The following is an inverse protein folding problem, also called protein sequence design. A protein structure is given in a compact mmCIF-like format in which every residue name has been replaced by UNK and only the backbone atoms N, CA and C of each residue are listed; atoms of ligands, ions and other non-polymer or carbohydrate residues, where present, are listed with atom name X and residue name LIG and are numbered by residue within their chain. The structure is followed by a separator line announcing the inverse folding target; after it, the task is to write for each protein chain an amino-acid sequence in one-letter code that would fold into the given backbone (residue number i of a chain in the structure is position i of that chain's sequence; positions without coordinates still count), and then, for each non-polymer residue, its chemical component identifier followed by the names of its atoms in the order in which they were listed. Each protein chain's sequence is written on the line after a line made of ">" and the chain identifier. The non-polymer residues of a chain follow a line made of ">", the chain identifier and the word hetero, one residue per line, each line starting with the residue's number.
data_IF_840471645587
#
_entry.id   IF_840471645587
#
_cell.length_a   1.000
_cell.length_b   1.000
_cell.length_c   1.000
_cell.angle_alpha   90.00
_cell.angle_beta   90.00
_cell.angle_gamma   90.00
#
_symmetry.space_group_name_H-M   'P 1'
#
loop_
_entity.id
_entity.type
_entity.pdbx_description
1 polymer ?
#
# COMPACT_ATOMS: atom_id res chain seq x y z
N UNK A 1 12.00 7.14 32.27
CA UNK A 1 13.46 6.55 31.15
C UNK A 1 12.23 6.79 30.38
N UNK A 2 11.71 7.13 29.27
CA UNK A 2 11.01 7.15 28.30
C UNK A 2 12.05 6.35 26.85
N UNK A 3 11.53 5.38 26.48
CA UNK A 3 11.79 4.46 25.42
C UNK A 3 10.90 4.58 24.13
N UNK A 4 11.51 5.44 23.02
CA UNK A 4 11.25 5.66 21.46
C UNK A 4 11.05 4.72 21.01
N UNK A 5 9.93 3.97 20.77
CA UNK A 5 9.93 2.96 19.78
C UNK A 5 9.26 3.72 18.50
N UNK A 6 10.08 3.52 17.65
CA UNK A 6 10.16 4.11 16.16
C UNK A 6 10.31 3.28 15.62
N UNK A 7 9.22 3.32 14.86
CA UNK A 7 8.20 3.06 13.77
C UNK A 7 9.13 1.82 12.71
N UNK A 8 8.99 0.66 12.59
CA UNK A 8 9.89 1.05 11.23
C UNK A 8 8.85 0.61 9.92
N UNK A 9 8.11 1.25 9.44
CA UNK A 9 7.49 1.24 8.03
C UNK A 9 8.84 0.96 7.04
N UNK A 10 8.82 0.02 6.62
CA UNK A 10 9.83 -0.30 5.50
C UNK A 10 9.42 0.68 4.20
N UNK A 11 9.77 1.27 3.78
CA UNK A 11 9.06 2.09 2.06
C UNK A 11 10.40 1.46 1.42
N UNK A 12 10.26 0.58 1.26
CA UNK A 12 10.60 -0.83 -0.22
C UNK A 12 9.52 -1.76 -0.79
N UNK A 13 8.44 -1.47 -1.26
CA UNK A 13 7.44 -1.71 -1.95
C UNK A 13 7.08 -0.41 -2.87
N UNK A 14 7.35 -0.23 -4.00
CA UNK A 14 7.15 0.34 -5.48
C UNK A 14 8.56 0.01 -6.45
N UNK A 15 8.26 -1.35 -6.68
CA UNK A 15 9.05 -1.54 -7.56
C UNK A 15 8.76 -2.56 -8.68
N UNK A 16 8.54 -2.68 -9.66
CA UNK A 16 8.03 -3.15 -10.87
C UNK A 16 7.25 -2.15 -12.21
N UNK A 17 8.49 -0.80 -12.26
CA UNK A 17 8.50 -0.43 -13.35
C UNK A 17 10.00 0.07 -13.60
N UNK A 18 11.11 -0.77 -14.56
CA UNK A 18 12.30 0.00 -14.06
C UNK A 18 12.67 1.37 -15.31
N UNK A 19 12.73 2.26 -14.05
CA UNK A 19 12.66 3.63 -14.62
C UNK A 19 13.71 4.03 -14.03
N UNK A 20 15.02 4.57 -14.07
CA UNK A 20 16.25 4.78 -13.20
C UNK A 20 15.59 6.31 -12.53
N UNK A 21 15.70 6.43 -11.25
CA UNK A 21 15.36 7.51 -10.51
C UNK A 21 16.38 8.23 -10.42
N UNK A 22 16.55 9.39 -11.10
CA UNK A 22 17.64 10.43 -10.90
C UNK A 22 17.12 11.35 -9.85
N UNK A 23 17.51 11.26 -8.60
CA UNK A 23 17.01 11.85 -7.16
C UNK A 23 18.03 12.99 -7.32
N UNK A 24 17.86 14.23 -8.22
CA UNK A 24 18.52 15.76 -8.17
C UNK A 24 18.15 15.68 -6.30
N UNK A 25 18.64 16.28 -5.81
CA UNK A 25 19.22 17.26 -4.86
C UNK A 25 19.10 18.95 -5.31
N UNK A 26 18.51 19.88 -4.60
CA UNK A 26 18.23 21.38 -5.90
C UNK A 26 19.49 21.91 -5.59
N UNK A 27 20.46 21.60 -5.52
CA UNK A 27 22.11 22.26 -5.71
C UNK A 27 22.67 22.76 -6.72
N UNK A 28 21.79 22.86 -7.63
CA UNK A 28 21.90 22.94 -9.01
C UNK A 28 20.60 22.39 -10.21
N UNK A 29 20.00 23.47 -10.22
CA UNK A 29 19.41 24.06 -10.96
C UNK A 29 19.87 24.79 -12.26
N UNK A 30 20.46 23.77 -13.16
CA UNK A 30 20.59 24.39 -14.50
C UNK A 30 19.04 24.64 -15.13
N UNK A 31 19.30 25.83 -16.07
CA UNK A 31 17.85 25.99 -16.89
C UNK A 31 18.33 24.96 -18.47
N UNK A 32 17.10 24.02 -18.17
CA UNK A 32 16.69 22.82 -18.69
C UNK A 32 15.47 23.17 -19.69
N UNK A 33 15.27 23.41 -21.08
CA UNK A 33 14.20 23.69 -21.74
C UNK A 33 12.66 23.43 -20.63
N UNK A 34 11.85 24.28 -21.01
CA UNK A 34 10.35 24.37 -20.62
C UNK A 34 9.28 24.42 -19.52
N UNK A 35 10.39 24.51 -18.31
CA UNK A 35 9.77 24.82 -16.61
C UNK A 35 10.42 26.72 -16.91
N UNK A 36 9.26 27.27 -16.34
CA UNK A 36 9.57 29.01 -16.35
C UNK A 36 10.78 29.13 -15.56
N UNK A 37 11.67 29.86 -15.80
CA UNK A 37 13.52 29.83 -14.87
C UNK A 37 12.87 30.88 -13.87
N UNK A 38 11.79 32.17 -13.75
CA UNK A 38 11.40 32.60 -12.39
C UNK A 38 11.03 31.34 -10.95
N UNK A 39 10.34 30.83 -11.70
CA UNK A 39 9.65 29.31 -11.28
C UNK A 39 10.71 28.32 -10.43
N UNK A 40 11.86 28.09 -11.08
CA UNK A 40 12.88 27.46 -11.26
C UNK A 40 13.50 27.48 -9.76
N UNK A 41 14.05 29.41 -10.26
CA UNK A 41 14.35 30.09 -9.12
C UNK A 41 14.06 30.47 -7.61
N UNK A 42 12.68 30.58 -7.63
CA UNK A 42 11.52 30.14 -6.78
C UNK A 42 11.97 29.22 -5.89
N UNK A 43 11.80 28.00 -6.52
CA UNK A 43 11.74 26.63 -6.11
C UNK A 43 12.62 26.60 -5.27
N UNK A 44 14.13 26.95 -5.57
CA UNK A 44 15.37 27.25 -5.04
C UNK A 44 15.17 27.23 -3.37
N UNK A 45 14.58 28.20 -2.81
CA UNK A 45 13.92 28.60 -1.76
C UNK A 45 13.42 27.52 -0.61
N UNK A 46 13.14 26.29 -1.49
CA UNK A 46 12.43 25.49 -0.39
C UNK A 46 13.74 23.69 -0.45
N UNK A 47 13.14 23.38 0.48
CA UNK A 47 13.59 21.96 0.86
C UNK A 47 12.24 20.96 -0.17
N UNK A 48 12.73 20.94 -1.28
CA UNK A 48 11.82 19.93 -2.22
C UNK A 48 12.50 18.46 -3.02
N UNK A 49 11.80 17.57 -3.26
CA UNK A 49 12.52 16.36 -3.82
C UNK A 49 11.74 16.55 -5.19
N UNK A 50 12.50 16.68 -6.28
CA UNK A 50 11.82 16.83 -7.83
C UNK A 50 12.19 16.20 -8.99
N UNK A 51 11.46 15.45 -9.13
CA UNK A 51 11.63 14.50 -10.64
C UNK A 51 11.38 15.65 -11.82
N UNK A 52 11.94 14.80 -12.98
CA UNK A 52 11.63 15.42 -14.27
C UNK A 52 11.53 13.96 -15.45
N UNK A 53 10.89 14.65 -16.58
CA UNK A 53 10.50 13.93 -17.38
C UNK A 53 12.10 13.72 -18.15
N UNK A 54 12.34 13.23 -19.56
CA UNK A 54 12.99 13.08 -20.44
C UNK A 54 13.57 14.31 -21.53
N UNK A 55 12.39 15.37 -21.00
CA UNK A 55 12.97 16.42 -21.84
C UNK A 55 13.40 17.74 -21.07
N UNK A 56 13.15 17.22 -19.70
CA UNK A 56 13.42 18.10 -18.33
C UNK A 56 12.42 19.20 -17.61
N UNK A 57 11.48 18.96 -17.83
CA UNK A 57 9.89 19.42 -16.55
C UNK A 57 10.21 18.85 -15.76
N UNK A 58 9.82 19.70 -15.03
CA UNK A 58 9.43 18.96 -13.59
C UNK A 58 8.27 18.18 -13.91
N UNK A 59 7.32 16.85 -13.05
CA UNK A 59 6.35 15.80 -13.27
C UNK A 59 5.73 15.51 -11.87
N UNK A 60 7.10 15.96 -10.72
CA UNK A 60 6.79 15.29 -9.53
C UNK A 60 7.64 16.40 -8.45
N UNK A 61 6.89 16.55 -7.74
CA UNK A 61 7.49 17.41 -6.33
C UNK A 61 6.85 16.84 -5.21
N UNK A 62 7.79 17.17 -4.09
CA UNK A 62 7.74 16.17 -2.62
C UNK A 62 7.96 17.32 -2.11
N UNK A 63 7.44 18.07 -1.19
CA UNK A 63 7.68 19.14 -0.29
C UNK A 63 8.08 18.31 1.02
N UNK A 64 8.96 18.99 1.62
CA UNK A 64 9.59 18.10 2.58
C UNK A 64 9.88 18.89 3.99
N UNK A 65 9.53 20.41 3.67
CA UNK A 65 9.64 21.26 4.48
C UNK A 65 7.89 21.25 5.16
N UNK A 66 7.98 22.22 6.42
CA UNK A 66 6.99 22.04 7.79
C UNK A 66 5.26 22.71 6.68
N UNK A 67 5.29 23.58 5.94
CA UNK A 67 4.05 24.33 5.74
C UNK A 67 4.63 24.53 4.35
N UNK A 68 3.87 24.05 3.01
CA UNK A 68 3.82 24.32 1.48
C UNK A 68 2.99 26.21 1.98
N UNK A 69 3.69 27.38 1.52
CA UNK A 69 2.90 28.09 1.25
C UNK A 69 2.14 28.65 0.32
N UNK A 70 1.22 29.04 0.70
CA UNK A 70 0.03 29.81 -0.68
C UNK A 70 0.50 30.37 -1.68
N UNK A 71 1.71 31.12 -1.71
CA UNK A 71 2.73 31.69 -2.73
C UNK A 71 3.78 30.42 -3.76
N UNK A 72 3.89 29.14 -2.88
CA UNK A 72 4.84 28.12 -3.26
C UNK A 72 3.32 27.22 -4.23
N UNK A 73 2.55 26.92 -3.20
CA UNK A 73 1.55 26.29 -4.20
C UNK A 73 0.63 27.00 -5.48
N UNK A 74 0.79 28.50 -5.50
CA UNK A 74 0.59 29.09 -6.65
C UNK A 74 1.34 29.07 -8.05
N UNK A 75 3.01 28.82 -7.44
CA UNK A 75 4.19 29.06 -8.05
C UNK A 75 3.89 27.76 -9.17
N UNK A 76 3.84 27.14 -8.50
CA UNK A 76 3.47 25.52 -8.83
C UNK A 76 2.32 24.87 -9.64
N UNK A 77 1.42 26.00 -10.30
CA UNK A 77 0.48 26.55 -11.50
C UNK A 77 1.35 26.62 -12.83
N UNK A 78 2.32 27.52 -12.49
CA UNK A 78 3.25 27.47 -13.82
C UNK A 78 3.84 26.25 -14.49
N UNK A 79 4.12 25.28 -13.93
CA UNK A 79 4.92 24.07 -14.50
C UNK A 79 3.75 23.25 -14.97
N UNK A 80 3.78 23.57 -16.32
CA UNK A 80 3.54 22.89 -17.24
C UNK A 80 2.90 21.31 -17.47
N UNK A 81 3.32 20.29 -17.01
CA UNK A 81 3.62 18.72 -16.86
C UNK A 81 3.67 18.35 -14.71
N UNK A 82 3.71 19.36 -14.61
CA UNK A 82 3.67 18.74 -12.96
C UNK A 82 1.94 17.78 -13.05
N UNK A 83 2.42 16.21 -12.23
CA UNK A 83 1.38 15.36 -12.13
C UNK A 83 1.37 14.84 -10.78
N UNK A 84 2.54 14.86 -10.12
CA UNK A 84 2.37 14.11 -8.82
C UNK A 84 2.99 15.39 -7.60
N UNK A 85 1.77 15.73 -6.75
CA UNK A 85 2.38 16.35 -5.71
C UNK A 85 2.20 15.82 -4.46
N UNK A 86 3.35 15.50 -3.59
CA UNK A 86 3.45 15.03 -2.01
C UNK A 86 3.89 15.96 -1.31
N UNK A 87 2.44 16.38 0.01
CA UNK A 87 2.61 17.15 0.79
C UNK A 87 2.08 16.21 1.93
N UNK A 88 2.63 15.23 2.34
CA UNK A 88 2.35 14.19 3.16
C UNK A 88 3.39 14.68 4.49
N UNK A 89 2.32 14.36 5.62
CA UNK A 89 3.04 15.38 6.81
C UNK A 89 3.52 16.87 6.58
N UNK A 90 3.12 17.58 5.84
CA UNK A 90 3.39 19.10 6.21
C UNK A 90 2.13 19.49 6.68
N UNK A 91 1.56 21.22 7.05
CA UNK A 91 1.08 21.65 7.53
C UNK A 91 -0.21 22.04 6.83
N UNK A 92 -0.21 21.23 5.44
CA UNK A 92 -1.51 21.78 4.26
C UNK A 92 -2.80 22.00 4.68
N UNK A 93 -3.50 23.01 4.63
CA UNK A 93 -4.84 22.91 5.30
C UNK A 93 -6.13 22.63 4.57
N UNK A 94 -7.62 22.74 4.61
CA UNK A 94 -8.09 23.26 3.88
C UNK A 94 -8.06 23.92 2.43
N UNK A 95 -8.25 24.94 3.00
CA UNK A 95 -7.83 26.48 2.19
C UNK A 95 -6.73 26.41 1.08
N UNK A 96 -5.28 25.67 1.53
CA UNK A 96 -4.23 25.37 0.18
C UNK A 96 -5.02 24.34 -0.57
N UNK A 97 -5.73 23.36 -0.43
CA UNK A 97 -6.60 22.81 -1.29
C UNK A 97 -7.19 23.31 -2.09
N UNK A 98 -7.58 24.40 -2.09
CA UNK A 98 -8.34 25.24 -3.09
C UNK A 98 -7.65 25.65 -4.02
N UNK A 99 -6.11 26.15 -3.75
CA UNK A 99 -5.04 26.56 -4.70
C UNK A 99 -4.47 25.27 -5.89
N UNK A 100 -4.80 24.12 -4.80
CA UNK A 100 -4.31 23.04 -5.98
C UNK A 100 -5.20 22.31 -7.32
N UNK A 101 -5.88 22.82 -6.73
CA UNK A 101 -7.44 22.50 -8.03
C UNK A 101 -7.03 23.14 -9.04
N UNK A 102 -6.06 24.47 -9.13
CA UNK A 102 -5.60 25.07 -10.39
C UNK A 102 -4.59 24.21 -11.24
N UNK A 103 -3.98 23.05 -10.51
CA UNK A 103 -2.91 22.27 -10.84
C UNK A 103 -3.97 21.31 -12.13
N UNK A 104 -4.36 21.66 -13.17
CA UNK A 104 -5.37 20.82 -13.91
C UNK A 104 -4.61 19.29 -14.58
N UNK A 105 -3.58 19.67 -14.98
CA UNK A 105 -2.53 17.96 -14.68
C UNK A 105 -2.50 17.34 -13.63
N UNK A 106 -2.98 17.39 -12.41
CA UNK A 106 -2.38 16.79 -11.76
C UNK A 106 -3.11 15.53 -11.27
N UNK A 107 -2.00 14.34 -11.42
CA UNK A 107 -2.77 13.05 -11.22
C UNK A 107 -3.02 12.35 -10.41
N UNK A 108 -1.56 12.76 -9.00
CA UNK A 108 -1.37 12.11 -8.01
C UNK A 108 -1.30 13.30 -6.64
N UNK A 109 -1.97 13.02 -5.49
CA UNK A 109 -2.00 13.87 -5.02
C UNK A 109 -2.12 12.60 -3.48
N UNK A 110 -0.83 12.99 -2.30
CA UNK A 110 -0.66 12.56 -1.55
C UNK A 110 -0.81 13.90 0.12
N UNK A 111 -1.89 13.97 0.46
CA UNK A 111 -1.86 14.69 1.80
C UNK A 111 -2.31 13.62 3.20
N UNK A 112 -1.26 12.37 2.97
CA UNK A 112 -1.16 11.69 4.30
C UNK A 112 -0.57 12.75 5.78
N UNK A 113 -1.54 12.68 6.71
CA UNK A 113 -0.58 13.33 7.83
C UNK A 113 -0.90 14.69 7.21
N UNK A 114 -1.76 15.21 7.09
CA UNK A 114 -1.91 17.19 6.97
C UNK A 114 -3.54 17.17 7.52
N UNK A 115 -3.34 18.62 8.37
CA UNK A 115 -4.62 18.99 8.69
C UNK A 115 -5.54 19.16 7.69
N UNK A 116 -6.26 18.32 7.13
CA UNK A 116 -7.51 18.39 6.27
C UNK A 116 -8.43 17.93 6.54
N UNK A 117 -9.57 18.08 6.39
CA UNK A 117 -11.01 17.57 6.54
C UNK A 117 -12.14 17.35 5.50
N UNK A 118 -13.49 17.16 5.41
CA UNK A 118 -13.96 16.94 4.49
C UNK A 118 -14.62 18.38 3.72
N UNK A 119 -14.63 19.17 4.47
CA UNK A 119 -14.47 20.58 3.37
C UNK A 119 -13.35 21.31 3.07
N UNK A 120 -12.01 20.68 3.00
CA UNK A 120 -10.68 20.58 2.02
C UNK A 120 -11.08 19.99 0.63
N UNK A 121 -11.89 18.59 1.04
CA UNK A 121 -11.90 17.66 -0.03
C UNK A 121 -12.52 18.03 -1.40
N UNK A 122 -13.91 18.42 -0.25
CA UNK A 122 -15.10 19.65 -0.98
C UNK A 122 -14.29 20.36 -2.32
N UNK A 123 -13.18 21.05 -1.99
CA UNK A 123 -12.31 21.97 -3.08
C UNK A 123 -12.24 20.96 -4.65
N UNK A 124 -11.88 19.77 -4.03
CA UNK A 124 -10.95 19.16 -5.12
C UNK A 124 -12.31 18.16 -6.08
N UNK A 125 -13.23 17.95 -6.35
CA UNK A 125 -14.57 17.75 -6.96
C UNK A 125 -14.31 18.02 -8.15
N UNK A 126 -13.48 18.94 -8.86
CA UNK A 126 -13.64 19.73 -10.27
C UNK A 126 -12.59 19.32 -10.36
N UNK A 127 -11.84 18.24 -9.97
CA UNK A 127 -10.14 17.73 -10.87
C UNK A 127 -10.39 16.51 -11.78
N UNK A 128 -10.65 16.86 -12.71
CA UNK A 128 -11.05 15.71 -13.93
C UNK A 128 -9.90 14.97 -14.17
N UNK A 129 -8.36 15.18 -13.86
CA UNK A 129 -7.46 14.45 -14.01
C UNK A 129 -6.79 13.68 -13.10
N UNK A 130 -7.45 14.18 -12.00
CA UNK A 130 -6.88 12.86 -10.58
C UNK A 130 -7.05 11.83 -10.57
N UNK A 131 -6.23 10.76 -10.69
CA UNK A 131 -6.44 9.77 -10.51
C UNK A 131 -5.39 8.78 -9.37
N UNK A 132 -4.79 9.44 -8.37
CA UNK A 132 -4.67 8.91 -6.90
C UNK A 132 -4.76 9.92 -5.71
N UNK A 133 -5.26 9.82 -4.84
CA UNK A 133 -5.12 10.65 -3.82
C UNK A 133 -5.00 9.56 -2.17
N UNK A 134 -4.24 10.18 -1.20
CA UNK A 134 -3.71 9.43 -0.21
C UNK A 134 -3.88 10.37 0.94
N UNK A 135 -4.78 9.65 1.95
CA UNK A 135 -4.65 10.33 2.87
C UNK A 135 -4.58 9.22 4.42
N UNK A 136 -4.30 9.95 5.15
CA UNK A 136 -4.14 8.80 6.63
C UNK A 136 -4.47 10.00 8.04
N UNK A 137 -5.44 8.79 8.63
CA UNK A 137 -5.51 9.52 10.10
C UNK A 137 -4.69 9.39 10.85
N UNK A 138 -3.45 8.07 10.84
CA UNK A 138 -2.49 7.75 11.51
C UNK A 138 -2.04 8.81 12.59
N UNK A 139 -1.92 9.84 12.86
CA UNK A 139 -1.39 11.31 13.67
C UNK A 139 -2.63 11.65 14.17
N UNK A 140 -3.92 11.66 13.53
CA UNK A 140 -5.03 12.11 14.05
C UNK A 140 -5.18 13.81 13.86
N UNK A 141 -4.12 13.99 12.47
CA UNK A 141 -4.40 15.63 12.47
C UNK A 141 -5.48 15.48 10.79
N UNK A 142 -5.20 14.78 10.06
CA UNK A 142 -6.46 14.46 8.77
C UNK A 142 -7.97 14.03 9.57
N UNK A 143 -8.86 14.79 9.60
CA UNK A 143 -9.96 14.50 10.18
C UNK A 143 -11.46 14.40 9.67
N UNK A 144 -10.73 13.56 7.88
CA UNK A 144 -11.63 12.53 7.15
C UNK A 144 -12.73 11.67 7.30
N UNK A 145 -13.49 11.83 6.96
CA UNK A 145 -14.36 10.65 7.74
C UNK A 145 -15.76 10.18 6.54
N UNK A 146 -16.85 9.74 6.97
CA UNK A 146 -17.85 8.70 5.77
C UNK A 146 -18.07 10.10 4.93
N UNK A 147 -18.85 11.27 5.67
CA UNK A 147 -19.29 12.79 5.24
C UNK A 147 -18.11 13.15 3.66
N UNK A 148 -16.85 12.79 3.53
CA UNK A 148 -15.61 13.21 2.22
C UNK A 148 -15.88 12.40 1.11
N UNK A 149 -16.14 11.01 1.51
CA UNK A 149 -16.40 10.02 0.70
C UNK A 149 -16.80 10.88 -0.33
N UNK A 150 -18.62 11.58 -0.28
CA UNK A 150 -19.20 12.35 -1.46
C UNK A 150 -18.12 12.87 -2.30
N UNK A 151 -17.57 13.93 -1.49
CA UNK A 151 -16.44 14.78 -2.09
C UNK A 151 -15.44 13.63 -2.99
N UNK A 152 -15.08 13.01 -2.91
CA UNK A 152 -14.27 11.88 -3.45
C UNK A 152 -14.95 11.20 -4.64
N UNK A 153 -16.36 10.75 -4.35
CA UNK A 153 -17.18 10.29 -5.27
C UNK A 153 -17.47 11.07 -6.55
N UNK A 154 -17.47 12.15 -6.41
CA UNK A 154 -17.64 13.45 -7.75
C UNK A 154 -16.20 13.30 -8.41
N UNK A 155 -15.28 12.71 -7.95
CA UNK A 155 -13.58 12.62 -9.02
C UNK A 155 -13.49 11.64 -9.52
N UNK A 156 -14.64 11.42 -10.70
CA UNK A 156 -14.92 10.37 -11.46
C UNK A 156 -13.40 9.35 -12.21
N UNK A 157 -12.18 10.20 -12.09
CA UNK A 157 -11.03 9.95 -12.32
C UNK A 157 -9.91 9.34 -11.31
N UNK A 158 -10.67 8.66 -10.28
CA UNK A 158 -10.20 8.07 -9.10
C UNK A 158 -9.95 6.69 -9.37
N UNK A 159 -8.55 5.86 -9.72
CA UNK A 159 -7.92 5.11 -9.47
C UNK A 159 -7.57 4.42 -8.21
N UNK A 160 -6.81 5.61 -7.31
CA UNK A 160 -6.42 4.91 -6.21
C UNK A 160 -7.06 6.23 -4.99
N UNK A 161 -7.38 5.08 -4.09
CA UNK A 161 -8.18 5.91 -2.77
C UNK A 161 -7.53 4.92 -1.67
N UNK A 162 -6.53 5.84 -1.15
CA UNK A 162 -6.09 5.47 0.13
C UNK A 162 -6.88 6.56 1.52
N UNK A 163 -7.18 5.13 2.79
CA UNK A 163 -7.79 6.25 3.50
C UNK A 163 -7.22 5.29 5.22
N UNK A 164 -6.21 5.18 5.38
CA UNK A 164 -5.91 3.89 6.61
C UNK A 164 -5.76 5.13 7.32
N UNK A 165 -6.55 4.34 8.62
CA UNK A 165 -6.28 5.28 9.87
C UNK A 165 -7.49 6.72 9.89
N UNK A 166 -7.79 6.28 8.82
CA UNK A 166 -9.96 7.65 8.86
C UNK A 166 -11.03 6.83 9.70
N UNK A 167 -11.85 7.87 10.27
CA UNK A 167 -13.46 7.23 10.49
C UNK A 167 -14.08 7.11 9.20
N UNK A 168 -13.69 6.28 8.58
CA UNK A 168 -14.95 5.76 6.88
C UNK A 168 -15.53 4.46 7.54
N UNK A 169 -16.42 4.26 7.53
CA UNK A 169 -17.37 3.28 7.30
C UNK A 169 -18.22 2.46 5.99
N UNK A 170 -18.98 1.55 6.17
CA UNK A 170 -19.52 0.76 5.07
C UNK A 170 -20.62 2.14 4.25
N UNK A 171 -21.05 2.99 5.12
CA UNK A 171 -21.84 4.56 4.81
C UNK A 171 -21.13 5.59 3.86
N UNK A 172 -19.55 5.68 4.65
CA UNK A 172 -19.03 6.11 3.50
C UNK A 172 -18.54 5.56 1.67
N UNK A 173 -18.47 4.18 2.36
CA UNK A 173 -17.89 3.32 0.98
C UNK A 173 -19.31 3.08 -0.30
N UNK A 174 -20.39 3.28 0.63
CA UNK A 174 -21.17 3.39 -0.13
C UNK A 174 -21.04 4.96 -1.43
N UNK A 175 -20.81 5.40 -1.20
CA UNK A 175 -20.37 6.28 -1.84
C UNK A 175 -19.40 6.48 -3.26
N UNK A 176 -17.85 5.45 -2.63
CA UNK A 176 -17.31 5.47 -4.05
C UNK A 176 -17.12 4.24 -4.55
N UNK A 177 -18.41 3.63 -4.43
CA UNK A 177 -19.40 2.66 -5.49
C UNK A 177 -19.04 3.45 -6.75
N UNK A 178 -19.46 4.60 -7.11
CA UNK A 178 -19.69 5.11 -8.22
C UNK A 178 -18.09 4.90 -9.29
N UNK A 179 -17.10 5.17 -8.42
CA UNK A 179 -15.98 5.10 -9.17
C UNK A 179 -15.61 3.62 -10.00
N UNK A 180 -15.87 3.55 -10.95
CA UNK A 180 -16.07 2.30 -11.62
C UNK A 180 -14.44 2.06 -12.26
N UNK A 181 -13.41 2.81 -11.97
CA UNK A 181 -12.28 2.94 -12.48
C UNK A 181 -11.51 2.22 -11.18
N UNK A 182 -11.77 2.47 -10.23
CA UNK A 182 -11.35 2.24 -8.61
C UNK A 182 -10.25 0.88 -8.18
N UNK A 183 -8.50 0.81 -9.02
CA UNK A 183 -8.21 -0.36 -9.03
C UNK A 183 -7.22 -0.63 -7.67
N UNK A 184 -6.93 0.64 -6.45
CA UNK A 184 -6.19 0.53 -5.02
C UNK A 184 -7.55 1.32 -4.15
N UNK A 185 -7.57 0.34 -3.03
CA UNK A 185 -8.47 0.51 -1.97
C UNK A 185 -7.60 0.59 -0.73
N UNK A 186 -7.48 1.43 -0.38
CA UNK A 186 -6.62 0.90 1.46
C UNK A 186 -7.93 1.60 2.75
N UNK A 187 -7.74 0.95 3.60
CA UNK A 187 -8.86 0.99 4.38
C UNK A 187 -8.20 0.43 6.10
N UNK A 188 -6.97 0.19 6.14
CA UNK A 188 -6.31 -0.36 7.20
C UNK A 188 -6.27 0.82 8.84
N UNK A 189 -6.94 -0.23 9.23
CA UNK A 189 -7.40 0.98 11.06
C UNK A 189 -8.09 1.77 10.80
N UNK A 190 -9.50 1.52 10.05
CA UNK A 190 -10.78 2.53 9.95
C UNK A 190 -11.69 1.35 10.48
N UNK A 191 -12.97 2.10 10.53
CA UNK A 191 -13.97 1.74 10.95
C UNK A 191 -14.93 0.45 10.35
N UNK A 192 -14.51 0.07 9.06
CA UNK A 192 -14.44 -1.17 7.94
C UNK A 192 -14.66 -2.58 9.02
N UNK A 193 -16.15 -3.14 9.25
CA UNK A 193 -16.12 -4.41 9.33
C UNK A 193 -16.99 -5.03 8.30
N UNK A 194 -17.74 -6.08 8.95
CA UNK A 194 -18.59 -7.46 7.47
C UNK A 194 -19.41 -6.39 6.63
N UNK A 195 -19.61 -5.65 6.87
CA UNK A 195 -21.32 -4.67 6.55
C UNK A 195 -20.47 -3.77 5.34
N UNK A 196 -19.41 -3.84 5.64
CA UNK A 196 -18.28 -2.76 4.31
C UNK A 196 -18.33 -3.78 2.81
N UNK A 197 -18.12 -5.42 3.27
CA UNK A 197 -17.33 -6.03 2.40
C UNK A 197 -18.16 -6.70 1.23
N UNK A 198 -19.55 -6.50 1.48
CA UNK A 198 -20.45 -6.53 0.37
C UNK A 198 -20.27 -5.52 -1.08
N UNK A 199 -20.43 -4.00 0.18
CA UNK A 199 -19.79 -2.54 -0.89
C UNK A 199 -18.55 -2.80 -1.26
N UNK A 200 -17.35 -3.10 -1.21
CA UNK A 200 -16.43 -3.75 -1.46
C UNK A 200 -16.52 -4.26 -2.80
N UNK A 201 -17.01 -5.23 -2.13
CA UNK A 201 -17.26 -6.22 -3.80
C UNK A 201 -18.29 -5.47 -5.24
N UNK A 202 -18.83 -5.01 -5.16
CA UNK A 202 -19.45 -3.94 -6.18
C UNK A 202 -18.20 -3.48 -6.79
N UNK A 203 -16.98 -2.87 -6.01
CA UNK A 203 -15.74 -2.59 -7.12
C UNK A 203 -15.21 -3.43 -7.85
N UNK A 204 -15.73 -4.13 -8.66
CA UNK A 204 -14.89 -4.86 -9.84
C UNK A 204 -13.71 -4.94 -10.09
N UNK A 205 -13.07 -3.70 -10.59
CA UNK A 205 -11.73 -3.15 -11.70
C UNK A 205 -10.68 -3.47 -10.14
N UNK A 206 -11.16 -4.05 -8.79
CA UNK A 206 -10.12 -3.54 -7.72
C UNK A 206 -8.89 -4.84 -7.75
N UNK A 207 -8.14 -4.42 -7.79
CA UNK A 207 -6.68 -5.32 -8.03
C UNK A 207 -5.49 -5.46 -6.82
N UNK A 208 -5.76 -4.66 -5.81
CA UNK A 208 -5.50 -3.92 -4.56
C UNK A 208 -6.23 -4.10 -3.58
N UNK A 209 -5.94 -4.35 -2.56
CA UNK A 209 -7.78 -4.50 -1.27
C UNK A 209 -6.93 -4.37 -0.06
N UNK A 210 -6.32 -3.24 0.82
CA UNK A 210 -5.82 -3.43 1.82
C UNK A 210 -6.90 -3.11 2.92
N UNK A 211 -7.23 -4.25 4.26
CA UNK A 211 -7.97 -4.07 5.36
C UNK A 211 -7.42 -4.39 6.66
N UNK A 212 -6.05 -4.40 6.38
CA UNK A 212 -5.22 -4.33 7.84
C UNK A 212 -5.65 -4.18 9.14
N UNK A 213 -5.92 -4.46 9.96
CA UNK A 213 -6.14 -4.03 11.22
C UNK A 213 -7.61 -3.82 11.62
N UNK A 214 -8.72 -4.30 10.58
CA UNK A 214 -9.75 -3.92 11.18
C UNK A 214 -10.74 -5.01 11.56
N UNK A 215 -12.14 -4.96 11.79
CA UNK A 215 -12.97 -6.15 12.78
C UNK A 215 -13.65 -6.90 11.68
N UNK A 216 -12.94 -7.17 10.73
CA UNK A 216 -13.73 -8.29 9.74
C UNK A 216 -13.55 -9.59 10.06
N UNK A 217 -14.48 -10.47 10.00
CA UNK A 217 -14.18 -11.97 10.33
C UNK A 217 -14.63 -12.65 8.69
N UNK A 218 -14.25 -13.67 8.95
CA UNK A 218 -14.74 -15.09 8.27
C UNK A 218 -15.84 -15.18 7.61
N UNK A 219 -16.81 -14.77 7.97
CA UNK A 219 -17.99 -14.88 7.91
C UNK A 219 -18.57 -13.42 6.61
N UNK A 220 -17.93 -12.34 6.84
CA UNK A 220 -18.06 -10.81 6.33
C UNK A 220 -16.68 -11.43 4.63
N UNK A 221 -15.52 -11.66 5.20
CA UNK A 221 -14.71 -11.99 3.61
C UNK A 221 -15.11 -12.70 2.99
N UNK A 222 -15.98 -13.71 3.13
CA UNK A 222 -16.58 -14.73 1.57
C UNK A 222 -17.44 -13.76 0.70
N UNK A 223 -17.67 -12.20 0.67
CA UNK A 223 -18.45 -11.53 0.40
C UNK A 223 -17.29 -10.91 -0.68
N UNK A 224 -15.76 -10.99 -0.99
CA UNK A 224 -15.05 -10.64 -1.51
C UNK A 224 -14.90 -11.51 -2.38
N UNK A 225 -14.87 -12.48 -2.48
CA UNK A 225 -14.86 -14.04 -3.75
C UNK A 225 -14.72 -13.45 -5.00
N UNK A 226 -16.16 -12.37 -5.57
CA UNK A 226 -16.64 -11.57 -6.74
C UNK A 226 -15.23 -10.98 -7.76
N UNK A 227 -14.28 -10.57 -6.82
CA UNK A 227 -13.23 -9.55 -7.34
C UNK A 227 -12.45 -10.10 -8.13
N UNK A 228 -12.56 -10.89 -9.20
CA UNK A 228 -11.94 -11.97 -9.78
C UNK A 228 -10.56 -10.72 -10.41
N UNK A 229 -10.72 -9.26 -10.49
CA UNK A 229 -9.14 -8.73 -10.84
C UNK A 229 -7.96 -8.53 -9.72
N UNK A 230 -8.31 -9.14 -8.42
CA UNK A 230 -7.64 -8.54 -7.02
C UNK A 230 -6.53 -9.98 -7.22
N UNK A 231 -5.38 -8.47 -7.09
CA UNK A 231 -3.92 -9.22 -7.07
C UNK A 231 -2.93 -9.12 -5.65
N UNK A 232 -3.66 -7.77 -5.21
CA UNK A 232 -2.46 -7.54 -4.03
C UNK A 232 -4.07 -7.42 -2.61
N UNK A 233 -3.94 -8.48 -1.47
CA UNK A 233 -4.84 -8.57 -0.49
C UNK A 233 -3.85 -8.16 0.45
N UNK A 234 -4.06 -7.21 1.95
CA UNK A 234 -3.99 -7.06 2.99
C UNK A 234 -4.55 -7.12 4.01
N UNK A 235 -4.86 -8.28 4.83
CA UNK A 235 -5.74 -8.51 5.83
C UNK A 235 -5.16 -9.05 7.09
N UNK A 236 -3.73 -8.34 7.23
CA UNK A 236 -2.38 -8.73 8.36
C UNK A 236 -3.68 -7.64 9.57
N UNK A 237 -3.06 -8.55 10.87
CA UNK A 237 -3.62 -8.30 12.26
C UNK A 237 -4.85 -8.11 12.41
N UNK A 238 -5.83 -8.61 11.36
CA UNK A 238 -7.13 -8.84 11.58
C UNK A 238 -7.72 -9.90 12.34
N UNK A 239 -7.54 -9.61 13.67
CA UNK A 239 -7.68 -10.79 14.70
C UNK A 239 -8.33 -11.52 15.28
N UNK A 240 -9.87 -11.21 14.52
CA UNK A 240 -11.26 -11.76 14.27
C UNK A 240 -11.46 -12.95 12.96
N UNK A 241 -10.19 -12.71 12.33
CA UNK A 241 -10.30 -14.08 11.42
C UNK A 241 -9.52 -15.36 11.96
N UNK A 242 -10.52 -16.42 11.29
CA UNK A 242 -9.63 -18.05 11.40
C UNK A 242 -9.16 -18.94 9.76
N UNK A 243 -8.84 -20.03 10.34
CA UNK A 243 -8.73 -20.85 8.82
C UNK A 243 -9.98 -21.09 8.11
N UNK A 244 -10.77 -20.37 8.12
CA UNK A 244 -12.49 -20.30 7.49
C UNK A 244 -12.17 -19.25 6.84
N UNK A 245 -11.61 -18.02 6.96
CA UNK A 245 -11.53 -16.59 6.23
C UNK A 245 -10.49 -17.42 4.89
N UNK A 246 -9.67 -18.09 5.05
CA UNK A 246 -8.94 -18.52 3.81
C UNK A 246 -9.97 -19.46 2.75
N UNK A 247 -11.23 -19.63 3.03
CA UNK A 247 -11.68 -20.14 1.84
C UNK A 247 -12.09 -19.12 0.88
N UNK A 248 -12.77 -18.48 0.86
CA UNK A 248 -12.82 -17.61 0.23
C UNK A 248 -11.60 -16.66 -0.29
N UNK A 249 -10.47 -16.76 0.23
CA UNK A 249 -9.41 -16.17 -0.84
C UNK A 249 -8.62 -16.72 -1.25
N UNK A 250 -8.93 -18.45 -1.63
CA UNK A 250 -8.43 -19.37 -1.95
C UNK A 250 -9.40 -19.49 -3.35
N UNK A 251 -10.42 -18.90 -3.85
CA UNK A 251 -10.62 -18.44 -4.77
C UNK A 251 -10.59 -16.72 -5.81
N UNK A 252 -9.91 -16.21 -5.40
CA UNK A 252 -8.69 -15.19 -6.00
C UNK A 252 -7.77 -15.57 -6.34
N UNK A 253 -7.91 -16.67 -7.79
CA UNK A 253 -7.49 -17.12 -8.59
C UNK A 253 -5.55 -16.15 -9.58
N UNK A 254 -6.68 -15.11 -9.53
CA UNK A 254 -5.31 -13.77 -9.85
C UNK A 254 -4.36 -13.34 -8.67
N UNK A 255 -4.81 -13.97 -7.48
CA UNK A 255 -3.81 -13.03 -6.18
C UNK A 255 -2.49 -13.33 -6.57
N UNK A 256 -1.38 -12.29 -6.41
CA UNK A 256 0.13 -12.08 -6.58
C UNK A 256 0.75 -11.84 -5.01
N UNK A 257 0.06 -11.12 -4.79
CA UNK A 257 0.31 -10.97 -3.11
C UNK A 257 -0.69 -11.57 -1.66
N UNK A 258 -0.05 -11.75 -0.81
CA UNK A 258 -0.97 -12.04 0.62
C UNK A 258 -0.48 -11.52 1.59
N UNK A 259 -1.10 -10.89 2.69
CA UNK A 259 -0.29 -10.59 3.65
C UNK A 259 -1.59 -11.00 4.99
N UNK A 260 -0.80 -12.01 5.60
CA UNK A 260 -1.51 -12.95 6.83
C UNK A 260 -0.66 -12.26 8.32
N UNK A 261 0.07 -11.34 7.83
CA UNK A 261 0.88 -11.05 8.99
C UNK A 261 0.14 -11.04 10.16
N UNK A 262 0.54 -11.27 11.56
CA UNK A 262 -0.73 -11.59 12.87
C UNK A 262 -2.20 -12.07 12.73
N UNK A 263 -2.56 -12.54 11.59
CA UNK A 263 -3.56 -13.23 11.58
C UNK A 263 -3.31 -14.58 12.07
N UNK A 264 -4.65 -15.25 13.01
CA UNK A 264 -4.31 -16.68 13.97
C UNK A 264 -5.46 -17.70 12.96
N UNK A 265 -4.68 -17.63 11.69
CA UNK A 265 -4.77 -18.74 10.51
C UNK A 265 -3.76 -19.95 11.03
N UNK A 266 -3.89 -21.21 10.92
CA UNK A 266 -2.70 -22.43 10.87
C UNK A 266 -3.19 -23.19 9.61
N UNK A 267 -2.84 -24.33 9.94
CA UNK A 267 -2.31 -25.14 8.66
C UNK A 267 -3.56 -25.68 7.59
N UNK A 268 -4.63 -26.11 8.63
CA UNK A 268 -6.07 -26.17 7.82
C UNK A 268 -6.65 -25.00 6.84
N UNK A 269 -6.31 -23.77 7.57
CA UNK A 269 -6.98 -22.12 7.00
C UNK A 269 -5.31 -22.54 5.19
N UNK A 270 -4.33 -22.91 5.61
CA UNK A 270 -3.24 -22.43 4.52
C UNK A 270 -3.68 -23.94 3.23
N UNK A 271 -4.53 -24.61 3.56
CA UNK A 271 -4.96 -25.62 2.14
C UNK A 271 -5.73 -25.20 1.59
N UNK A 272 -6.75 -24.15 1.84
CA UNK A 272 -7.01 -22.82 1.22
C UNK A 272 -6.62 -22.36 0.19
N UNK A 273 -5.53 -22.16 0.30
CA UNK A 273 -4.29 -21.22 -0.68
C UNK A 273 -3.76 -22.47 -1.96
N UNK A 274 -4.05 -23.46 -2.07
CA UNK A 274 -3.14 -24.41 -2.64
C UNK A 274 -3.75 -24.16 -4.54
N UNK A 275 -4.87 -23.54 -4.74
CA UNK A 275 -5.45 -23.39 -6.16
C UNK A 275 -4.37 -21.84 -6.50
N UNK A 276 -3.55 -21.04 -5.65
CA UNK A 276 -3.04 -19.87 -5.50
C UNK A 276 -2.15 -19.71 -6.97
N UNK A 277 -1.95 -20.17 -8.44
CA UNK A 277 -0.68 -20.54 -8.61
C UNK A 277 -0.13 -19.53 -9.10
N UNK A 278 -0.46 -18.09 -8.98
CA UNK A 278 0.07 -16.89 -9.27
C UNK A 278 0.58 -16.34 -8.24
N UNK A 279 0.90 -16.53 -6.76
CA UNK A 279 1.41 -15.91 -6.00
C UNK A 279 2.88 -16.17 -5.62
N UNK A 280 3.42 -14.67 -5.87
CA UNK A 280 4.29 -14.32 -5.79
C UNK A 280 5.04 -13.78 -4.90
N UNK A 281 4.19 -13.21 -3.71
CA UNK A 281 4.43 -12.63 -2.42
C UNK A 281 3.22 -13.63 -1.39
N UNK A 282 4.26 -14.04 -0.16
CA UNK A 282 3.09 -14.33 1.27
C UNK A 282 4.13 -14.25 2.37
N UNK A 283 3.00 -13.71 2.94
CA UNK A 283 3.55 -13.53 4.46
C UNK A 283 2.58 -14.12 5.42
N UNK A 284 3.31 -14.96 6.14
CA UNK A 284 2.77 -15.96 7.02
C UNK A 284 3.10 -15.57 8.46
N UNK A 285 4.23 -14.42 8.68
CA UNK A 285 4.76 -14.34 9.74
C UNK A 285 3.13 -14.32 11.12
N UNK A 286 4.14 -14.48 12.32
CA UNK A 286 3.21 -14.64 13.98
C UNK A 286 1.70 -15.19 13.20
N UNK A 287 1.71 -16.46 12.65
CA UNK A 287 0.90 -17.09 12.27
C UNK A 287 0.46 -18.57 12.59
N UNK A 288 -0.27 -18.89 13.06
CA UNK A 288 0.01 -20.88 13.55
C UNK A 288 0.32 -21.72 12.76
N UNK A 289 0.87 -21.41 11.67
CA UNK A 289 1.96 -22.45 10.64
C UNK A 289 2.95 -23.53 11.31
N UNK A 290 2.36 -24.49 10.50
CA UNK A 290 3.77 -25.62 11.10
C UNK A 290 3.86 -25.72 9.38
N UNK A 291 5.04 -27.47 9.75
CA UNK A 291 5.55 -27.76 9.10
C UNK A 291 4.75 -28.72 7.78
N UNK A 292 3.78 -28.79 8.32
CA UNK A 292 2.27 -29.30 7.53
C UNK A 292 1.94 -28.06 6.66
N UNK A 293 1.57 -26.62 6.85
CA UNK A 293 1.06 -26.33 6.30
C UNK A 293 1.97 -25.58 5.29
N UNK A 294 3.34 -25.45 5.25
CA UNK A 294 4.27 -25.56 4.49
C UNK A 294 4.71 -26.32 3.33
N UNK A 295 4.08 -27.46 3.59
CA UNK A 295 3.96 -28.48 2.21
C UNK A 295 2.88 -28.29 1.25
N UNK A 296 1.82 -27.44 1.50
CA UNK A 296 1.11 -26.57 0.72
C UNK A 296 1.69 -25.44 -0.20
N UNK A 297 2.32 -24.21 1.06
CA UNK A 297 2.96 -23.60 0.10
C UNK A 297 4.33 -23.78 -0.95
N UNK A 298 4.74 -24.58 -0.99
CA UNK A 298 5.64 -25.75 -1.57
C UNK A 298 5.02 -25.83 -3.08
N UNK A 299 3.86 -25.90 -3.01
CA UNK A 299 3.11 -25.76 -3.96
C UNK A 299 2.79 -24.68 -4.62
N UNK A 300 3.22 -23.71 -4.38
CA UNK A 300 3.12 -22.79 -5.57
C UNK A 300 4.39 -21.90 -6.37
N UNK A 301 4.09 -22.22 -7.63
CA UNK A 301 5.27 -22.25 -8.60
C UNK A 301 5.67 -20.97 -8.82
N UNK A 302 5.47 -19.88 -8.78
CA UNK A 302 5.44 -18.29 -8.93
C UNK A 302 6.00 -18.25 -7.62
N UNK A 303 6.36 -18.33 -6.30
CA UNK A 303 6.53 -18.20 -5.41
C UNK A 303 7.62 -17.70 -4.89
N UNK A 304 8.15 -16.22 -5.06
CA UNK A 304 8.86 -15.56 -4.90
C UNK A 304 9.67 -14.98 -3.36
N UNK A 305 8.60 -14.61 -2.37
CA UNK A 305 9.35 -14.02 -1.67
C UNK A 305 8.35 -14.59 -0.73
N UNK A 306 8.40 -15.39 0.51
CA UNK A 306 7.91 -15.69 1.80
C UNK A 306 8.93 -15.54 3.32
N UNK A 307 7.46 -14.97 3.91
CA UNK A 307 7.56 -14.52 5.37
C UNK A 307 6.91 -15.76 5.74
N UNK A 308 7.48 -16.37 7.03
CA UNK A 308 7.37 -17.61 8.25
C UNK A 308 7.71 -17.23 9.07
N UNK A 309 8.61 -15.83 9.96
CA UNK A 309 9.30 -15.72 10.78
C UNK A 309 8.21 -15.59 12.01
N UNK A 310 8.41 -16.35 13.35
CA UNK A 310 7.58 -16.77 14.09
C UNK A 310 6.49 -17.34 14.34
N UNK A 311 6.77 -18.30 13.15
CA UNK A 311 5.80 -19.35 13.50
C UNK A 311 6.46 -21.18 13.73
N UNK A 312 6.17 -21.92 14.30
CA UNK A 312 6.41 -23.16 14.63
C UNK A 312 6.65 -24.24 13.77
N UNK A 313 6.98 -23.08 12.52
CA UNK A 313 8.11 -24.49 11.48
C UNK A 313 9.79 -24.65 11.92
N UNK A 314 9.81 -26.19 11.59
CA UNK A 314 11.24 -26.56 11.99
C UNK A 314 11.95 -27.06 10.57
N UNK A 315 13.19 -27.50 10.76
CA UNK A 315 13.62 -28.45 9.68
C UNK A 315 13.25 -29.53 8.66
N UNK A 316 12.15 -29.97 9.26
CA UNK A 316 11.53 -30.82 8.70
C UNK A 316 10.64 -30.16 7.70
N UNK A 317 9.83 -28.78 7.72
CA UNK A 317 9.44 -28.04 7.05
C UNK A 317 10.02 -27.46 6.00
N UNK A 318 11.30 -27.03 5.81
CA UNK A 318 12.29 -26.42 5.34
C UNK A 318 12.47 -27.59 3.69
N UNK A 319 12.69 -28.44 3.90
CA UNK A 319 12.70 -29.90 2.92
C UNK A 319 11.76 -29.41 1.63
N UNK A 320 10.30 -29.01 2.39
CA UNK A 320 9.26 -28.52 1.37
C UNK A 320 9.61 -27.36 0.55
N UNK A 321 10.57 -26.28 1.26
CA UNK A 321 10.72 -25.46 -0.02
C UNK A 321 11.80 -25.46 -0.69
N UNK A 322 12.85 -26.84 -0.30
CA UNK A 322 14.13 -26.85 -1.42
C UNK A 322 13.73 -27.06 -2.75
N UNK A 323 12.24 -27.11 -3.18
CA UNK A 323 11.88 -27.32 -4.61
C UNK A 323 11.65 -26.32 -5.24
N UNK A 324 11.44 -25.47 -4.30
CA UNK A 324 10.88 -24.28 -5.28
C UNK A 324 11.85 -22.98 -5.99
N UNK A 325 12.34 -23.82 -7.09
CA UNK A 325 13.11 -22.96 -7.92
C UNK A 325 13.17 -21.13 -7.70
N UNK A 326 11.57 -20.79 -7.65
CA UNK A 326 10.93 -19.70 -8.16
C UNK A 326 11.61 -18.91 -6.80
N UNK A 327 11.63 -19.45 -5.44
CA UNK A 327 12.03 -18.59 -4.36
C UNK A 327 13.58 -17.94 -4.68
N UNK A 328 13.48 -16.57 -4.02
CA UNK A 328 14.43 -15.57 -3.91
C UNK A 328 14.53 -15.36 -2.41
N UNK A 329 13.66 -15.26 -1.69
CA UNK A 329 13.68 -14.59 -0.56
C UNK A 329 12.92 -15.25 0.58
N UNK A 330 13.61 -15.76 1.65
CA UNK A 330 12.62 -16.49 2.66
C UNK A 330 12.75 -16.09 4.39
N UNK A 331 12.32 -15.20 4.95
CA UNK A 331 12.34 -14.47 6.37
C UNK A 331 12.10 -16.20 7.06
N UNK A 332 12.96 -16.56 8.18
CA UNK A 332 12.48 -17.26 8.93
C UNK A 332 12.70 -17.03 10.27
N UNK A 333 13.49 -15.92 10.67
CA UNK A 333 13.18 -15.23 12.08
C UNK A 333 12.33 -16.24 13.22
N UNK A 334 12.91 -16.27 14.21
CA UNK A 334 12.36 -16.84 15.41
C UNK A 334 11.17 -18.40 14.63
N UNK A 335 11.86 -18.86 14.25
CA UNK A 335 11.22 -20.23 13.97
C UNK A 335 11.63 -21.37 14.67
N UNK A 336 11.44 -23.06 14.40
CA UNK A 336 11.88 -23.68 14.72
C UNK A 336 13.22 -24.46 14.08
N UNK A 337 13.46 -23.85 12.48
CA UNK A 337 14.74 -23.80 11.93
C UNK A 337 16.42 -23.37 12.48
N UNK A 338 16.95 -24.30 13.08
CA UNK A 338 18.41 -24.46 13.00
C UNK A 338 19.25 -24.10 12.24
N UNK A 339 20.89 -23.68 12.68
CA UNK A 339 21.85 -23.13 11.79
C UNK A 339 21.91 -24.26 10.52
N UNK A 340 21.64 -25.71 10.82
CA UNK A 340 21.68 -26.97 10.00
C UNK A 340 20.46 -26.85 8.65
N UNK A 341 19.04 -26.68 8.85
CA UNK A 341 18.35 -26.38 8.50
C UNK A 341 18.62 -25.03 7.43
N UNK A 342 19.11 -24.19 7.83
CA UNK A 342 19.58 -22.65 7.04
C UNK A 342 20.33 -23.14 6.22
N UNK A 343 21.33 -23.67 6.43
CA UNK A 343 22.38 -24.30 5.98
C UNK A 343 22.11 -24.98 4.61
N UNK A 344 21.51 -26.05 5.08
CA UNK A 344 20.29 -26.82 3.86
C UNK A 344 19.54 -26.24 2.55
N UNK A 345 19.54 -25.24 3.39
CA UNK A 345 18.20 -24.17 2.50
C UNK A 345 19.10 -23.18 1.41
N UNK A 346 20.00 -23.08 2.12
CA UNK A 346 21.36 -22.50 0.85
C UNK A 346 21.48 -23.01 0.35
N UNK A 347 22.10 -24.17 0.45
CA UNK A 347 22.67 -25.12 -0.56
C UNK A 347 21.90 -25.48 -1.54
N UNK A 348 20.09 -26.06 -1.02
CA UNK A 348 19.52 -26.31 -2.29
C UNK A 348 18.85 -24.82 -2.86
N UNK A 349 18.38 -23.65 -2.84
CA UNK A 349 18.44 -22.68 -3.55
C UNK A 349 19.55 -21.15 -3.31
N UNK A 350 20.42 -21.79 -3.80
CA UNK A 350 21.81 -20.62 -3.94
C UNK A 350 21.27 -19.37 -4.41
N UNK A 351 20.20 -18.92 -5.05
CA UNK A 351 19.76 -17.98 -5.57
C UNK A 351 18.38 -16.73 -4.54
N UNK A 352 18.67 -18.04 -3.27
CA UNK A 352 17.32 -17.08 -2.52
C UNK A 352 18.47 -16.43 -1.44
N UNK A 353 17.71 -15.50 -1.44
CA UNK A 353 18.49 -15.05 0.38
C UNK A 353 17.62 -15.23 1.30
N UNK A 354 18.23 -16.30 2.44
CA UNK A 354 17.77 -16.39 3.46
C UNK A 354 18.20 -15.86 4.52
N UNK A 355 17.34 -15.53 5.18
CA UNK A 355 17.06 -14.43 6.40
C UNK A 355 17.00 -15.43 7.83
N UNK A 356 17.48 -15.02 8.66
CA UNK A 356 17.42 -16.37 9.81
C UNK A 356 17.34 -15.23 10.91
N UNK A 357 17.67 -14.45 10.76
CA UNK A 357 17.66 -13.36 11.96
C UNK A 357 16.90 -12.13 11.75
N UNK A 358 16.61 -11.96 13.06
CA UNK A 358 15.62 -10.72 13.36
C UNK A 358 16.14 -9.60 12.78
N UNK A 359 15.73 -8.67 11.80
CA UNK A 359 16.15 -7.43 11.69
C UNK A 359 15.98 -6.67 13.06
N UNK A 360 17.15 -5.87 13.65
CA UNK A 360 16.72 -5.45 14.78
C UNK A 360 16.68 -4.00 14.52
#
# INVERSE_FOLDING_TARGET
>A
MLMKLRHFFNARFCSLLGLFLLLVQVSGLETLAGDPETTLAFLKGYDLLLKRDGEGYITDIHVREQAPTDELLGKLQTLPRLQSLVLAGTATTDESLGLITKLEGLRNLDLRNCPVSNAGLAHLTGMKSLAAIRLSGATGETTVDDDGMVSLAAISSLQTVMLDGLWVSEGGLEHLVVLEGLKELTLAQTLVGDEALPVIARMKKLRRLRLAKTSITAEGLGSIAPLSELRDLDISECASLDDTALEPVGLLSQLERLNLWRVPVGDEGIRHLAGLRNMKWLNLDNTMLTDSGLGVVAGMPALATLHIGSTAVSNAGIKHLMKLSSLREVFLARTAVDAAGVAALRKALPEAAVVDTAAD
#
